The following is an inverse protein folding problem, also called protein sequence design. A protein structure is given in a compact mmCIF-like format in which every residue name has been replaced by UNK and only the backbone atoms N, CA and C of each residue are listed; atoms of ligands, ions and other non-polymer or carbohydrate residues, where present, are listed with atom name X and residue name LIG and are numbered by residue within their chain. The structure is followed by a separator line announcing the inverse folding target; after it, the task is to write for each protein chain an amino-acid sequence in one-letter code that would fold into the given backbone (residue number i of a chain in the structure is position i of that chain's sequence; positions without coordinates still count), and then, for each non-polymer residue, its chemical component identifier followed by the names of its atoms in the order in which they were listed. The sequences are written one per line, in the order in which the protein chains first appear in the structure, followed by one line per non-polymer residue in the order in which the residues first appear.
data_IF_968251428595
#
_entry.id   IF_968251428595
#
_cell.length_a   1.000
_cell.length_b   1.000
_cell.length_c   1.000
_cell.angle_alpha   90.00
_cell.angle_beta   90.00
_cell.angle_gamma   90.00
#
_symmetry.space_group_name_H-M   'P 1'
#
loop_
_entity.id
_entity.type
_entity.pdbx_description
1 polymer ?
#
# COMPACT_ATOMS: atom_id res chain seq x y z
N UNK A 1 -2.21 -23.95 3.44
CA UNK A 1 -1.05 -24.15 4.60
C UNK A 1 0.12 -24.05 4.07
N UNK A 2 0.59 -22.80 4.98
CA UNK A 2 2.17 -22.54 4.41
C UNK A 2 3.19 -23.62 4.69
N UNK A 3 4.08 -23.71 3.84
CA UNK A 3 5.28 -24.80 3.90
C UNK A 3 6.26 -23.95 3.90
N UNK A 4 7.70 -24.40 4.44
CA UNK A 4 8.64 -24.23 4.41
C UNK A 4 9.81 -24.96 4.12
N UNK A 5 10.85 -24.23 3.41
CA UNK A 5 11.85 -24.53 2.74
C UNK A 5 12.61 -25.14 4.10
N UNK A 6 13.93 -25.74 3.33
CA UNK A 6 14.91 -25.89 4.14
C UNK A 6 15.69 -24.46 4.64
N UNK A 7 16.25 -24.50 5.99
CA UNK A 7 16.61 -23.42 6.97
C UNK A 7 18.18 -23.89 6.50
N UNK A 8 18.25 -21.80 5.73
CA UNK A 8 19.52 -21.62 5.68
C UNK A 8 20.12 -21.10 6.82
N UNK A 9 21.25 -21.17 8.14
CA UNK A 9 21.33 -20.52 9.43
C UNK A 9 22.95 -19.79 8.94
N UNK A 10 23.02 -18.82 9.32
CA UNK A 10 24.44 -17.53 9.33
C UNK A 10 24.71 -17.33 10.79
N UNK A 11 25.57 -17.07 11.11
CA UNK A 11 26.47 -16.34 12.41
C UNK A 11 26.92 -15.21 12.12
N UNK A 12 26.74 -14.48 12.44
CA UNK A 12 26.96 -13.01 11.55
C UNK A 12 26.85 -11.95 12.90
N UNK A 13 27.95 -10.85 12.84
CA UNK A 13 28.42 -9.21 13.40
C UNK A 13 27.19 -9.11 13.38
N UNK A 14 26.43 -8.21 14.73
CA UNK A 14 25.05 -7.43 14.69
C UNK A 14 25.09 -6.07 13.31
N UNK A 15 26.32 -5.81 13.13
CA UNK A 15 27.05 -4.64 12.40
C UNK A 15 26.82 -5.02 11.12
N UNK A 16 26.64 -6.46 11.07
CA UNK A 16 26.83 -6.38 9.15
C UNK A 16 25.65 -6.31 8.77
N UNK A 17 25.17 -5.87 7.71
CA UNK A 17 24.18 -5.35 6.81
C UNK A 17 24.32 -7.01 5.88
N UNK A 18 22.51 -7.59 6.41
CA UNK A 18 22.58 -8.98 6.09
C UNK A 18 21.44 -9.02 4.77
N UNK A 19 21.99 -9.63 3.28
CA UNK A 19 21.45 -9.61 2.51
C UNK A 19 20.28 -10.63 2.43
N UNK A 20 19.37 -10.42 2.25
CA UNK A 20 18.06 -11.17 2.08
C UNK A 20 18.19 -12.27 1.11
N UNK A 21 18.34 -13.45 0.51
CA UNK A 21 17.75 -14.23 0.04
C UNK A 21 16.89 -14.20 -1.49
N UNK A 22 17.35 -14.28 -2.57
CA UNK A 22 16.63 -13.90 -3.99
C UNK A 22 16.12 -14.69 -3.98
N UNK A 23 14.62 -14.94 -2.97
CA UNK A 23 13.51 -15.67 -3.29
C UNK A 23 12.30 -15.53 -4.55
N UNK A 24 11.26 -16.11 -5.21
CA UNK A 24 10.59 -15.93 -5.27
C UNK A 24 9.35 -16.19 -5.04
N UNK A 25 9.40 -16.89 -3.48
CA UNK A 25 8.15 -16.82 -2.37
C UNK A 25 8.98 -16.43 -1.04
N UNK A 26 8.48 -15.12 -0.57
CA UNK A 26 9.02 -14.96 0.87
C UNK A 26 9.28 -15.60 1.87
N UNK A 27 10.80 -14.74 1.53
CA UNK A 27 11.60 -14.35 2.76
C UNK A 27 11.56 -14.60 4.44
N UNK A 28 11.57 -15.82 4.92
CA UNK A 28 11.34 -15.95 6.40
C UNK A 28 12.23 -16.15 7.19
N UNK A 29 12.37 -14.76 7.84
CA UNK A 29 13.95 -14.44 8.34
C UNK A 29 13.87 -14.82 10.10
N UNK A 30 14.47 -15.53 10.80
CA UNK A 30 14.37 -15.68 12.28
C UNK A 30 15.87 -15.29 12.87
N UNK A 31 15.52 -14.45 13.72
CA UNK A 31 16.58 -14.05 14.70
C UNK A 31 17.36 -14.98 16.06
N UNK A 32 17.91 -15.45 16.57
CA UNK A 32 18.39 -15.75 17.45
C UNK A 32 19.72 -14.87 18.26
N UNK A 33 19.61 -14.29 18.86
CA UNK A 33 20.53 -13.36 20.17
C UNK A 33 19.90 -13.89 20.92
N UNK A 34 21.31 -13.11 22.12
CA UNK A 34 21.25 -13.71 24.06
C UNK A 34 21.11 -12.31 24.59
N UNK A 35 20.70 -11.54 25.77
CA UNK A 35 21.45 -10.50 26.49
C UNK A 35 22.34 -11.27 26.78
N UNK A 36 23.35 -9.98 27.11
CA UNK A 36 24.49 -10.00 28.03
C UNK A 36 24.37 -9.70 28.89
N UNK A 37 25.04 -10.28 30.10
CA UNK A 37 24.94 -10.30 31.73
C UNK A 37 24.52 -9.12 31.89
N UNK A 38 25.33 -8.13 31.28
CA UNK A 38 24.29 -6.77 31.35
C UNK A 38 23.20 -6.35 31.23
N UNK A 39 22.76 -7.12 29.75
CA UNK A 39 21.26 -6.73 29.78
C UNK A 39 20.39 -7.74 30.09
N UNK A 40 20.45 -8.73 30.61
CA UNK A 40 20.20 -9.41 31.70
C UNK A 40 19.83 -8.84 33.18
N UNK A 41 20.40 -7.70 33.61
CA UNK A 41 20.58 -7.00 34.88
C UNK A 41 19.55 -5.97 34.67
N UNK A 42 20.12 -5.08 33.31
CA UNK A 42 19.15 -3.96 32.95
C UNK A 42 17.70 -4.24 33.04
N UNK A 43 17.14 -5.47 32.28
CA UNK A 43 16.05 -5.91 31.86
C UNK A 43 15.20 -6.20 33.49
N UNK A 44 15.95 -6.55 34.39
CA UNK A 44 15.08 -6.73 35.54
C UNK A 44 15.11 -5.38 36.09
N UNK A 45 15.46 -4.64 36.06
CA UNK A 45 15.94 -3.00 36.94
C UNK A 45 15.35 -2.12 36.03
N UNK A 46 15.26 -1.96 34.88
CA UNK A 46 15.05 -1.24 33.99
C UNK A 46 14.58 -1.32 32.78
N UNK A 47 14.03 -0.46 31.69
CA UNK A 47 13.67 -0.88 30.18
C UNK A 47 15.11 -0.68 29.48
N UNK A 48 15.04 -1.86 28.82
CA UNK A 48 16.07 -1.53 27.35
C UNK A 48 15.69 -0.74 26.42
N UNK A 49 16.53 -0.14 26.10
CA UNK A 49 16.30 1.54 25.21
C UNK A 49 15.64 0.35 23.40
N UNK A 50 15.28 1.50 22.44
CA UNK A 50 14.96 0.77 21.64
C UNK A 50 16.22 -0.01 20.65
N UNK A 51 16.00 -1.02 20.16
CA UNK A 51 16.55 -2.12 19.34
C UNK A 51 15.75 -1.36 17.77
N UNK A 52 16.74 -1.03 16.84
CA UNK A 52 16.06 -0.47 15.66
C UNK A 52 16.44 -1.35 14.87
N UNK A 53 16.04 -1.81 13.26
CA UNK A 53 15.96 -2.59 12.23
C UNK A 53 16.17 -1.72 11.35
N UNK A 54 17.05 -1.40 10.09
CA UNK A 54 17.50 -0.65 9.13
C UNK A 54 16.81 -1.49 7.85
N UNK A 55 15.65 -1.30 6.91
CA UNK A 55 15.42 -2.33 5.97
C UNK A 55 15.94 -0.99 4.69
N UNK A 56 16.75 -2.33 3.86
CA UNK A 56 17.37 -1.36 2.40
C UNK A 56 16.36 -2.32 1.50
N UNK A 57 15.53 -0.87 0.47
CA UNK A 57 14.52 -1.71 -0.37
C UNK A 57 15.02 -1.73 -2.16
N UNK A 58 14.81 -2.47 -2.61
CA UNK A 58 14.93 -2.58 -4.35
C UNK A 58 15.02 -1.45 -5.04
N UNK A 59 14.91 0.01 -4.36
CA UNK A 59 15.43 0.72 -5.17
C UNK A 59 16.09 1.48 -4.46
N UNK A 60 16.75 1.35 -3.26
CA UNK A 60 18.12 1.56 -2.42
C UNK A 60 17.63 2.76 -1.08
N UNK A 61 16.44 3.15 -1.33
CA UNK A 61 15.70 3.72 -0.44
C UNK A 61 15.83 3.05 1.11
N UNK A 62 15.67 3.71 2.10
CA UNK A 62 15.85 2.66 3.56
C UNK A 62 14.99 3.51 4.92
N UNK A 63 14.57 2.47 5.30
CA UNK A 63 13.55 2.98 6.42
C UNK A 63 13.89 2.31 7.53
N UNK A 64 13.81 3.40 8.84
CA UNK A 64 14.51 2.89 9.96
C UNK A 64 13.07 2.30 10.87
N UNK A 65 13.06 1.20 11.74
CA UNK A 65 11.85 0.62 12.46
C UNK A 65 12.44 0.05 13.40
N UNK A 66 11.21 0.17 14.79
CA UNK A 66 11.44 -0.46 16.03
C UNK A 66 11.80 -2.11 16.38
N UNK A 67 12.25 -2.58 16.17
CA UNK A 67 12.08 -3.92 16.82
C UNK A 67 12.25 -4.24 18.08
N UNK A 68 11.50 -5.49 18.81
CA UNK A 68 12.13 -6.26 19.64
C UNK A 68 12.67 -7.86 19.58
N UNK A 69 13.83 -8.43 19.06
CA UNK A 69 14.63 -9.23 19.10
C UNK A 69 14.06 -10.57 19.24
N UNK A 70 13.76 -10.95 20.42
CA UNK A 70 12.61 -11.68 21.17
C UNK A 70 11.26 -12.13 20.30
N UNK A 71 10.80 -10.72 19.90
CA UNK A 71 9.63 -11.21 18.09
C UNK A 71 10.06 -11.91 17.55
N UNK A 72 11.59 -11.19 16.92
CA UNK A 72 12.08 -12.25 15.79
C UNK A 72 12.73 -13.71 15.94
N UNK A 73 12.75 -14.17 17.14
CA UNK A 73 13.06 -15.72 17.45
C UNK A 73 11.77 -16.33 16.97
N UNK A 74 10.06 -16.36 16.89
CA UNK A 74 9.42 -16.92 16.27
C UNK A 74 9.49 -16.64 14.63
N UNK A 75 10.24 -15.59 14.14
CA UNK A 75 10.38 -15.19 12.59
C UNK A 75 9.20 -14.05 12.26
N UNK A 76 9.43 -13.74 10.94
CA UNK A 76 8.78 -12.69 10.29
C UNK A 76 9.06 -13.00 8.68
N UNK A 77 7.40 -12.94 7.84
CA UNK A 77 8.21 -12.53 6.71
C UNK A 77 8.57 -10.86 6.26
N UNK A 78 9.82 -11.28 5.77
CA UNK A 78 10.21 -10.10 5.61
C UNK A 78 10.41 -8.89 4.52
N UNK A 79 10.53 -9.98 3.31
CA UNK A 79 9.92 -9.35 2.14
C UNK A 79 9.20 -8.81 1.36
N UNK A 80 7.44 -9.70 1.59
CA UNK A 80 5.99 -8.58 1.28
C UNK A 80 6.12 -7.89 2.66
N UNK A 81 6.47 -7.06 3.21
CA UNK A 81 6.41 -6.00 3.63
C UNK A 81 5.82 -4.86 3.30
N UNK A 82 4.73 -4.14 3.50
CA UNK A 82 4.70 -2.78 2.68
C UNK A 82 5.04 -1.83 3.15
N UNK A 83 5.72 -0.95 2.85
CA UNK A 83 5.96 0.45 2.61
C UNK A 83 5.43 1.79 3.64
N UNK A 84 4.35 1.42 2.71
CA UNK A 84 3.11 2.32 2.79
C UNK A 84 1.52 1.59 2.68
N UNK A 85 0.89 2.99 2.91
CA UNK A 85 -0.64 1.85 2.82
C UNK A 85 -1.01 1.38 1.55
N UNK A 86 -0.93 2.41 0.42
CA UNK A 86 -0.67 1.68 -1.01
C UNK A 86 -0.33 0.91 -1.16
N UNK A 87 0.96 0.24 -0.96
CA UNK A 87 1.77 -0.95 -0.88
C UNK A 87 1.11 -2.01 -0.27
N UNK A 88 0.21 -1.44 0.95
CA UNK A 88 -0.27 -2.44 1.99
C UNK A 88 -1.23 -2.96 0.84
N UNK A 89 -1.91 -1.62 0.39
CA UNK A 89 -3.60 -2.45 -0.55
C UNK A 89 -3.29 -3.65 -0.97
N UNK A 90 -1.93 -3.38 -2.36
CA UNK A 90 -1.46 -4.17 -3.12
C UNK A 90 -1.01 -5.18 -2.77
N UNK A 91 -0.60 -5.39 -1.65
CA UNK A 91 0.22 -6.49 -1.11
C UNK A 91 -1.12 -7.46 -0.23
N UNK A 92 -2.19 -7.18 0.01
CA UNK A 92 -3.35 -7.83 0.58
C UNK A 92 -4.56 -8.26 -0.35
N UNK A 93 -4.22 -7.41 -1.89
CA UNK A 93 -4.97 -7.98 -3.29
C UNK A 93 -3.53 -9.16 -3.80
N UNK A 94 -2.94 -9.22 -2.90
CA UNK A 94 -1.76 -10.15 -3.97
C UNK A 94 -0.85 -9.58 -4.94
N UNK A 95 -0.93 -8.36 -5.38
CA UNK A 95 -0.63 -7.24 -5.82
C UNK A 95 0.89 -7.08 -5.54
N UNK A 96 2.06 -6.37 -6.33
CA UNK A 96 2.70 -6.17 -5.51
C UNK A 96 3.12 -4.59 -6.53
N UNK A 97 4.02 -3.63 -5.82
CA UNK A 97 4.68 -2.41 -6.70
C UNK A 97 5.79 -2.28 -6.96
N UNK A 98 6.52 -3.64 -7.13
CA UNK A 98 7.94 -4.28 -6.86
C UNK A 98 9.03 -3.82 -5.71
N UNK A 99 8.62 -3.34 -5.01
CA UNK A 99 9.47 -2.92 -4.18
C UNK A 99 9.60 -3.82 -3.07
N UNK A 100 10.44 -4.69 -2.88
CA UNK A 100 10.72 -5.24 -1.85
C UNK A 100 12.13 -4.80 -1.12
N UNK A 101 11.95 -5.66 0.31
CA UNK A 101 13.10 -5.22 0.81
C UNK A 101 14.18 -6.09 0.36
N UNK A 102 15.44 -5.58 0.38
CA UNK A 102 16.98 -6.93 -0.02
C UNK A 102 17.85 -6.75 0.80
N UNK A 103 17.51 -6.19 1.96
CA UNK A 103 18.55 -6.43 2.87
C UNK A 103 18.37 -5.81 4.24
N UNK A 104 18.56 -6.36 5.65
CA UNK A 104 18.47 -5.57 6.65
C UNK A 104 19.50 -5.53 7.45
N UNK A 105 19.75 -4.54 8.40
CA UNK A 105 20.62 -4.67 9.43
C UNK A 105 20.06 -3.89 10.85
N UNK A 106 20.69 -4.23 12.14
CA UNK A 106 20.56 -4.07 13.27
C UNK A 106 21.13 -3.37 14.02
N UNK A 107 20.32 -1.98 14.75
CA UNK A 107 20.98 -1.41 15.70
C UNK A 107 20.74 -0.82 16.77
N UNK A 108 20.93 1.18 17.09
CA UNK A 108 20.02 1.47 17.86
C UNK A 108 20.80 0.83 19.56
N UNK A 109 20.74 2.38 20.25
CA UNK A 109 21.49 2.06 21.50
C UNK A 109 20.73 0.98 22.63
N UNK A 110 19.70 0.13 21.99
CA UNK A 110 19.17 -1.11 22.70
C UNK A 110 20.44 -2.46 22.45
N UNK A 111 20.91 -2.06 21.47
CA UNK A 111 21.36 -3.45 20.81
C UNK A 111 22.79 -3.86 21.68
N UNK A 112 23.84 -2.68 22.65
CA UNK A 112 24.61 -3.05 23.33
C UNK A 112 24.40 -4.29 24.28
N UNK A 113 23.04 -4.27 24.82
CA UNK A 113 22.59 -5.34 25.65
C UNK A 113 22.45 -6.63 25.08
N UNK A 114 22.73 -7.21 24.02
CA UNK A 114 22.28 -7.92 23.56
C UNK A 114 23.76 -8.70 22.77
N UNK A 115 24.26 -9.89 22.90
CA UNK A 115 25.80 -9.99 22.44
C UNK A 115 25.88 -9.53 21.09
N UNK A 116 26.72 -9.49 20.52
CA UNK A 116 27.42 -9.26 18.88
C UNK A 116 26.81 -10.15 17.81
N UNK A 117 27.20 -11.60 18.21
CA UNK A 117 27.07 -12.93 17.15
C UNK A 117 25.43 -12.85 17.49
N UNK A 118 25.32 -12.52 16.48
CA UNK A 118 23.61 -13.14 16.14
C UNK A 118 23.57 -14.69 15.19
N UNK A 119 22.60 -15.08 15.21
CA UNK A 119 22.45 -16.32 14.58
C UNK A 119 20.88 -15.99 13.28
N UNK A 120 21.30 -15.31 12.41
CA UNK A 120 19.68 -15.57 11.49
C UNK A 120 19.51 -16.54 11.02
N UNK A 121 18.33 -17.03 10.61
CA UNK A 121 18.09 -18.09 9.68
C UNK A 121 16.91 -17.87 8.68
N UNK A 122 16.95 -18.09 7.52
CA UNK A 122 16.02 -17.99 6.44
C UNK A 122 15.58 -19.51 5.92
N UNK A 123 14.28 -18.82 5.69
CA UNK A 123 13.66 -19.94 5.18
C UNK A 123 12.62 -19.73 3.79
N UNK A 124 12.94 -20.42 2.86
CA UNK A 124 11.51 -20.14 1.87
C UNK A 124 9.95 -20.50 2.09
N UNK A 125 9.43 -19.02 1.54
CA UNK A 125 7.46 -19.32 2.31
C UNK A 125 6.83 -19.80 1.44
N UNK A 126 6.34 -21.05 0.72
CA UNK A 126 5.28 -20.95 -0.26
C UNK A 126 3.84 -19.84 0.58
N UNK A 127 3.69 -19.10 0.68
CA UNK A 127 2.44 -18.23 0.68
C UNK A 127 1.68 -18.33 -0.26
N UNK A 128 0.59 -19.80 0.20
CA UNK A 128 -0.89 -19.60 -0.38
C UNK A 128 -1.59 -18.60 -0.21
N UNK A 129 -1.54 -17.48 -1.09
CA UNK A 129 -2.75 -16.41 -0.82
C UNK A 129 -3.63 -17.13 -1.25
N UNK A 130 -4.59 -17.48 -0.14
CA UNK A 130 -6.08 -17.44 -0.58
C UNK A 130 -6.28 -16.46 -1.24
N UNK A 131 -7.49 -16.79 -1.92
CA UNK A 131 -8.05 -15.60 -2.84
C UNK A 131 -9.38 -14.80 -1.75
N UNK A 132 -9.04 -13.40 -1.09
CA UNK A 132 -9.70 -13.06 -0.51
C UNK A 132 -11.10 -12.61 -0.68
N UNK A 133 -12.19 -13.46 -0.13
CA UNK A 133 -13.58 -13.49 -0.44
C UNK A 133 -13.56 -12.60 0.95
N UNK A 134 -14.40 -11.16 -0.14
CA UNK A 134 -14.84 -9.91 0.81
C UNK A 134 -16.25 -10.31 1.52
N UNK A 135 -16.53 -9.84 2.52
CA UNK A 135 -17.62 -10.53 3.38
C UNK A 135 -18.28 -8.56 3.08
N UNK A 136 -19.41 -8.65 2.31
CA UNK A 136 -19.74 -7.32 2.20
C UNK A 136 -20.52 -6.96 3.26
N UNK A 137 -20.49 -6.72 4.70
CA UNK A 137 -21.04 -6.34 5.48
C UNK A 137 -20.33 -5.65 6.94
N UNK A 138 -20.00 -4.44 7.31
CA UNK A 138 -21.05 -3.40 7.20
C UNK A 138 -20.05 -2.18 7.13
N UNK A 139 -21.16 -1.28 5.81
CA UNK A 139 -20.54 -0.15 6.16
C UNK A 139 -20.48 1.06 7.21
N UNK A 140 -19.97 1.53 7.70
CA UNK A 140 -19.64 2.20 8.68
C UNK A 140 -20.33 3.44 8.18
N UNK A 141 -21.76 3.64 8.65
CA UNK A 141 -22.39 4.97 8.76
C UNK A 141 -21.70 5.90 8.78
N UNK A 142 -21.10 6.83 7.68
CA UNK A 142 -20.73 7.91 7.97
C UNK A 142 -22.08 8.87 8.36
N UNK A 143 -22.14 9.38 9.32
CA UNK A 143 -23.36 10.35 9.29
C UNK A 143 -23.32 11.59 9.22
N UNK A 144 -23.40 11.69 7.62
CA UNK A 144 -23.07 12.92 6.77
C UNK A 144 -24.73 13.88 7.00
N UNK A 145 -24.01 14.91 7.39
CA UNK A 145 -25.09 16.27 7.31
C UNK A 145 -25.49 16.59 6.24
N UNK A 146 -27.17 16.21 6.64
CA UNK A 146 -28.19 16.81 5.31
C UNK A 146 -28.41 18.16 4.99
N UNK A 147 -27.42 18.37 3.31
CA UNK A 147 -28.13 19.82 3.18
C UNK A 147 -29.34 20.07 3.56
N UNK A 148 -30.21 21.06 4.07
CA UNK A 148 -31.20 21.28 4.32
C UNK A 148 -32.39 21.77 3.23
N UNK A 149 -31.46 22.48 1.76
CA UNK A 149 -32.00 22.54 0.73
C UNK A 149 -32.19 21.25 -0.13
N UNK A 150 -31.06 20.73 -0.40
CA UNK A 150 -31.05 19.27 -1.11
C UNK A 150 -31.62 18.10 -0.65
N UNK A 151 -31.48 17.62 0.37
CA UNK A 151 -30.93 16.70 0.99
C UNK A 151 -30.46 15.64 0.98
N UNK A 152 -29.04 16.07 -0.05
CA UNK A 152 -27.84 15.37 0.30
C UNK A 152 -26.40 16.08 1.54
N UNK A 153 -25.94 14.75 1.27
CA UNK A 153 -25.05 14.41 2.17
C UNK A 153 -23.65 15.06 2.00
N UNK A 154 -23.07 15.91 2.34
CA UNK A 154 -21.39 17.11 2.22
C UNK A 154 -20.36 16.51 2.92
N UNK A 155 -19.64 15.69 2.63
CA UNK A 155 -18.14 15.80 3.20
C UNK A 155 -17.52 17.12 3.21
N UNK A 156 -16.82 17.73 4.29
CA UNK A 156 -16.96 19.40 4.03
C UNK A 156 -15.57 20.12 3.43
N UNK A 157 -14.72 19.58 2.76
CA UNK A 157 -13.66 19.58 1.52
C UNK A 157 -13.31 18.97 0.75
N UNK A 158 -14.27 19.48 -0.87
CA UNK A 158 -13.80 18.66 -2.01
C UNK A 158 -12.49 18.57 -2.29
N UNK A 159 -11.37 17.44 -2.66
CA UNK A 159 -10.62 17.70 -3.33
C UNK A 159 -11.01 17.71 -4.98
N UNK A 160 -10.49 18.44 -5.21
CA UNK A 160 -10.62 18.47 -7.06
C UNK A 160 -10.81 17.76 -8.21
N UNK A 161 -11.81 16.75 -8.24
CA UNK A 161 -11.22 15.71 -9.62
C UNK A 161 -12.59 15.70 -10.10
N UNK A 162 -12.44 14.94 -11.53
CA UNK A 162 -13.27 14.93 -12.55
C UNK A 162 -12.91 13.85 -13.49
N UNK A 163 -13.83 12.74 -13.59
CA UNK A 163 -13.70 11.66 -14.71
C UNK A 163 -14.67 12.14 -15.92
N UNK A 164 -13.63 12.32 -17.10
CA UNK A 164 -13.91 12.85 -18.00
C UNK A 164 -14.74 11.74 -18.96
N UNK A 165 -14.08 10.21 -19.09
CA UNK A 165 -14.71 9.39 -19.62
C UNK A 165 -14.68 8.29 -19.18
N UNK A 166 -15.84 7.25 -18.97
CA UNK A 166 -15.64 5.70 -19.05
C UNK A 166 -16.23 5.25 -20.35
N UNK A 167 -15.28 4.46 -20.95
CA UNK A 167 -15.77 3.84 -22.13
C UNK A 167 -16.16 4.95 -23.20
N UNK A 168 -15.28 5.87 -23.15
CA UNK A 168 -15.81 7.11 -24.28
C UNK A 168 -16.77 7.66 -24.06
N UNK A 169 -17.12 7.42 -23.20
CA UNK A 169 -18.92 8.33 -22.66
C UNK A 169 -18.81 8.93 -21.63
N UNK A 170 -19.25 10.51 -21.43
CA UNK A 170 -19.01 11.23 -20.76
C UNK A 170 -19.79 11.11 -19.35
N UNK A 171 -19.20 10.63 -17.74
CA UNK A 171 -20.60 10.22 -16.56
C UNK A 171 -21.61 11.10 -16.14
N UNK A 172 -21.63 12.51 -17.32
CA UNK A 172 -22.76 13.42 -16.38
C UNK A 172 -23.87 12.52 -16.64
N UNK A 173 -24.29 11.61 -17.56
CA UNK A 173 -25.14 10.43 -17.62
C UNK A 173 -25.09 9.69 -16.78
N UNK A 174 -25.98 10.00 -15.56
CA UNK A 174 -26.17 9.12 -14.52
C UNK A 174 -26.93 7.05 -15.40
N UNK A 175 -26.01 7.13 -16.25
CA UNK A 175 -26.46 5.38 -17.03
C UNK A 175 -25.63 4.30 -16.77
N UNK A 176 -26.06 3.56 -15.99
CA UNK A 176 -25.55 2.40 -16.00
C UNK A 176 -24.82 1.67 -17.30
N UNK A 177 -23.76 1.60 -17.04
CA UNK A 177 -23.17 1.27 -18.83
C UNK A 177 -22.85 0.12 -18.88
N UNK A 178 -23.64 -0.54 -19.78
CA UNK A 178 -23.39 -2.19 -20.02
C UNK A 178 -22.03 -2.53 -20.88
N UNK A 179 -21.16 -2.92 -20.02
CA UNK A 179 -19.55 -2.93 -20.58
C UNK A 179 -19.31 -4.59 -20.53
N UNK A 180 -18.92 -4.52 -22.48
CA UNK A 180 -18.64 -5.86 -22.92
C UNK A 180 -17.10 -6.75 -23.05
N UNK A 181 -16.61 -5.74 -23.02
CA UNK A 181 -14.88 -5.97 -22.95
C UNK A 181 -13.72 -5.62 -22.42
N UNK A 182 -14.48 -4.55 -21.30
CA UNK A 182 -13.30 -4.15 -20.41
C UNK A 182 -13.65 -2.27 -20.45
N UNK A 183 -13.25 -2.28 -19.46
CA UNK A 183 -13.58 -0.31 -18.70
C UNK A 183 -12.32 0.13 -18.86
N UNK A 184 -12.60 0.91 -19.99
CA UNK A 184 -11.47 2.32 -20.17
C UNK A 184 -12.26 3.34 -19.25
N UNK A 185 -11.21 4.23 -18.18
CA UNK A 185 -11.73 5.12 -17.50
C UNK A 185 -10.66 6.11 -17.86
N UNK A 186 -10.90 7.83 -18.01
CA UNK A 186 -9.96 8.60 -18.28
C UNK A 186 -10.67 10.43 -17.12
N UNK A 187 -9.43 10.77 -16.23
CA UNK A 187 -10.10 12.31 -15.68
C UNK A 187 -8.95 12.79 -15.20
N UNK A 188 -9.19 13.52 -14.59
CA UNK A 188 -8.33 14.59 -13.70
C UNK A 188 -8.10 14.54 -12.16
N UNK A 189 -7.20 14.72 -11.59
CA UNK A 189 -7.38 14.77 -10.32
C UNK A 189 -6.06 15.81 -9.36
N UNK A 190 -6.21 16.88 -8.69
CA UNK A 190 -5.76 17.76 -8.19
C UNK A 190 -5.59 17.39 -6.39
N UNK A 191 -4.39 18.46 -5.47
CA UNK A 191 -4.70 18.59 -4.47
C UNK A 191 -4.90 19.72 -4.72
N UNK A 192 -5.73 20.54 -4.31
CA UNK A 192 -6.02 21.78 -4.20
C UNK A 192 -5.61 22.33 -2.76
N UNK A 193 -4.91 21.63 -2.08
CA UNK A 193 -4.48 22.36 -0.26
C UNK A 193 -2.99 22.92 -0.84
N UNK A 194 -2.45 21.76 -1.50
CA UNK A 194 -0.80 22.32 -1.81
C UNK A 194 -0.50 22.82 -3.26
N UNK A 195 -1.99 22.22 -3.91
CA UNK A 195 -2.06 22.99 -5.28
C UNK A 195 -1.10 22.56 -6.32
N UNK A 196 -0.95 21.02 -6.44
CA UNK A 196 0.16 19.87 -7.05
C UNK A 196 -1.12 19.19 -7.34
N UNK A 197 0.03 18.18 -8.66
CA UNK A 197 -0.75 16.74 -9.28
C UNK A 197 -0.91 15.69 -7.39
N UNK A 198 -1.71 15.24 -7.89
CA UNK A 198 -1.53 13.76 -7.15
C UNK A 198 0.05 12.71 -6.90
N UNK A 199 0.26 12.48 -6.22
CA UNK A 199 1.43 11.25 -6.58
C UNK A 199 1.29 9.58 -7.51
N UNK A 200 -0.10 9.77 -7.00
CA UNK A 200 -1.08 8.45 -7.32
C UNK A 200 -2.41 8.22 -7.79
N UNK A 201 -2.95 7.66 -8.55
CA UNK A 201 -4.11 7.88 -8.64
C UNK A 201 -5.03 6.14 -8.68
N UNK A 202 -5.99 5.63 -8.09
CA UNK A 202 -6.24 4.05 -8.25
C UNK A 202 -7.65 4.15 -8.56
N UNK A 203 -8.37 3.65 -9.42
CA UNK A 203 -9.33 2.75 -9.40
C UNK A 203 -9.90 1.83 -8.47
N UNK A 204 -10.95 1.64 -8.07
CA UNK A 204 -11.59 0.32 -6.49
C UNK A 204 -12.65 0.12 -7.93
N UNK A 205 -12.26 -1.49 -8.02
CA UNK A 205 -13.50 -1.60 -8.90
C UNK A 205 -13.59 -3.65 -8.48
N UNK A 206 -14.43 -4.05 -7.58
CA UNK A 206 -14.80 -5.19 -7.19
C UNK A 206 -13.99 -5.32 -5.87
N UNK A 207 -13.51 -4.20 -5.47
CA UNK A 207 -12.53 -4.89 -4.13
C UNK A 207 -11.29 -4.60 -4.55
N UNK A 208 -10.97 -4.50 -5.55
CA UNK A 208 -9.46 -4.53 -6.37
C UNK A 208 -9.41 -3.30 -6.63
N UNK A 209 -7.87 -2.96 -6.06
CA UNK A 209 -7.32 -1.60 -6.56
C UNK A 209 -6.33 -1.63 -8.06
N UNK A 210 -6.75 -0.88 -8.48
CA UNK A 210 -5.88 -0.30 -10.12
C UNK A 210 -5.34 0.63 -10.14
N UNK A 211 -3.66 0.41 -10.25
CA UNK A 211 -3.06 1.91 -10.23
C UNK A 211 -3.51 2.71 -11.95
N UNK A 212 -3.82 3.66 -12.15
CA UNK A 212 -4.23 4.57 -13.65
C UNK A 212 -3.11 5.14 -14.01
N UNK A 213 -2.79 4.49 -15.14
CA UNK A 213 -1.39 5.74 -15.67
C UNK A 213 -1.33 7.77 -15.39
N UNK A 214 -0.50 7.83 -15.06
CA UNK A 214 -0.96 9.78 -14.69
C UNK A 214 -0.44 9.76 -16.09
N UNK A 215 -1.22 11.24 -16.42
CA UNK A 215 -1.08 11.84 -18.07
C UNK A 215 -0.72 13.41 -17.59
N UNK A 216 -0.63 14.05 -18.70
CA UNK A 216 -0.50 15.74 -18.32
C UNK A 216 -1.83 16.29 -19.02
N UNK A 217 -1.94 16.59 -18.06
CA UNK A 217 -2.91 18.26 -18.39
C UNK A 217 -3.27 19.24 -17.83
N UNK A 218 -2.15 19.90 -18.90
CA UNK A 218 -2.11 21.37 -18.93
C UNK A 218 -3.28 22.18 -18.39
N UNK A 219 -4.07 22.10 -19.82
CA UNK A 219 -5.32 22.69 -19.19
C UNK A 219 -6.12 22.76 -17.74
N UNK A 220 -5.79 21.50 -17.14
CA UNK A 220 -6.27 21.84 -15.97
C UNK A 220 -5.89 22.40 -14.77
N UNK A 221 -4.39 22.23 -15.05
CA UNK A 221 -3.53 22.51 -14.15
C UNK A 221 -3.47 24.18 -13.99
N UNK A 222 -3.47 24.10 -15.29
CA UNK A 222 -4.05 26.60 -15.62
C UNK A 222 -4.84 26.85 -15.12
N UNK A 223 -5.76 25.93 -15.45
CA UNK A 223 -7.53 26.13 -14.86
C UNK A 223 -7.29 26.74 -13.54
N UNK A 224 -6.90 25.59 -12.45
CA UNK A 224 -7.25 25.62 -10.79
C UNK A 224 -5.76 26.23 -10.80
N UNK A 225 -4.76 26.53 -11.09
CA UNK A 225 -3.71 26.73 -10.21
C UNK A 225 -2.61 27.87 -10.75
N UNK A 226 -3.06 28.57 -12.08
CA UNK A 226 -2.52 29.54 -13.13
C UNK A 226 -1.36 29.32 -13.05
N UNK A 227 -0.87 28.14 -13.22
CA UNK A 227 0.43 27.68 -13.17
C UNK A 227 0.72 25.98 -14.04
N UNK A 228 1.85 25.70 -14.70
CA UNK A 228 1.76 24.76 -15.59
C UNK A 228 3.04 23.84 -14.81
N UNK A 229 3.37 24.24 -13.50
CA UNK A 229 4.25 22.87 -12.80
C UNK A 229 4.23 21.97 -12.50
N UNK A 230 2.70 21.63 -12.43
CA UNK A 230 2.19 19.87 -12.56
C UNK A 230 1.54 19.66 -13.25
N UNK A 231 2.03 19.40 -14.31
CA UNK A 231 0.63 19.50 -15.37
C UNK A 231 0.77 17.67 -15.27
N UNK A 232 0.78 16.80 -14.18
CA UNK A 232 0.68 15.14 -14.27
C UNK A 232 -0.72 14.77 -13.27
N UNK A 233 -1.42 15.98 -13.78
CA UNK A 233 -2.98 16.09 -12.92
C UNK A 233 -3.67 14.85 -14.01
N UNK A 234 -3.80 14.69 -14.86
CA UNK A 234 -4.51 13.43 -15.60
C UNK A 234 -4.21 12.18 -15.37
N UNK A 235 -5.25 11.06 -15.10
CA UNK A 235 -5.36 10.13 -15.33
C UNK A 235 -6.10 8.98 -16.45
N UNK A 236 -5.33 7.81 -16.76
CA UNK A 236 -6.04 6.94 -18.00
C UNK A 236 -5.62 5.73 -17.36
N UNK A 237 -6.72 4.69 -17.61
CA UNK A 237 -6.56 2.87 -17.38
C UNK A 237 -7.42 2.40 -18.17
N UNK A 238 -7.10 1.49 -18.59
CA UNK A 238 -8.08 0.10 -18.87
C UNK A 238 -8.03 -1.08 -18.00
N UNK A 239 -9.17 -1.91 -18.02
CA UNK A 239 -9.21 -2.63 -17.33
C UNK A 239 -10.23 -3.81 -17.67
N UNK A 240 -9.22 -4.82 -17.98
CA UNK A 240 -10.24 -6.45 -18.80
C UNK A 240 -11.49 -6.45 -17.27
N UNK A 241 -12.30 -7.07 -17.91
CA UNK A 241 -13.69 -7.61 -17.63
C UNK A 241 -13.97 -9.03 -17.83
N UNK A 242 -13.18 -9.57 -18.89
CA UNK A 242 -13.24 -10.92 -18.99
C UNK A 242 -13.89 -12.39 -17.39
N UNK A 243 -12.79 -12.04 -16.68
CA UNK A 243 -13.10 -13.20 -15.54
C UNK A 243 -14.24 -12.16 -14.63
N UNK A 244 -14.89 -11.20 -14.86
CA UNK A 244 -15.85 -10.77 -14.13
C UNK A 244 -17.29 -11.22 -14.68
N UNK A 245 -18.02 -11.82 -13.63
CA UNK A 245 -19.33 -12.43 -13.57
C UNK A 245 -20.47 -11.06 -14.14
N UNK A 246 -21.35 -11.62 -14.63
CA UNK A 246 -22.23 -10.89 -14.91
C UNK A 246 -23.07 -10.13 -14.03
N UNK A 247 -23.16 -8.86 -13.58
CA UNK A 247 -23.56 -7.95 -12.31
C UNK A 247 -23.06 -6.66 -12.82
N UNK A 248 -23.61 -6.15 -11.19
CA UNK A 248 -23.29 -4.42 -10.99
C UNK A 248 -22.40 -4.11 -10.21
N UNK A 249 -21.25 -3.41 -10.54
CA UNK A 249 -19.87 -3.49 -10.28
C UNK A 249 -20.08 -2.02 -9.28
N UNK A 250 -20.01 -1.31 -8.04
CA UNK A 250 -19.51 -0.21 -7.98
C UNK A 250 -18.06 0.27 -8.42
N UNK A 251 -17.56 1.57 -8.71
CA UNK A 251 -16.49 1.83 -9.27
C UNK A 251 -16.17 2.98 -8.39
N UNK A 252 -14.92 3.08 -7.37
CA UNK A 252 -14.40 4.69 -6.69
C UNK A 252 -13.23 4.66 -7.50
N UNK A 253 -12.53 5.87 -7.05
CA UNK A 253 -11.37 6.48 -7.27
C UNK A 253 -10.50 6.53 -5.87
N UNK A 254 -9.48 6.33 -5.84
CA UNK A 254 -9.16 6.61 -4.72
C UNK A 254 -7.57 7.83 -5.53
N UNK A 255 -7.31 8.33 -4.33
CA UNK A 255 -5.90 9.89 -4.93
C UNK A 255 -5.40 9.95 -3.99
N UNK A 256 -3.92 9.69 -3.85
CA UNK A 256 -2.86 9.86 -3.38
C UNK A 256 -1.99 11.43 -3.48
N UNK A 257 -1.99 12.14 -2.44
CA UNK A 257 -1.37 12.99 -2.26
C UNK A 257 -0.08 13.05 -1.76
N UNK A 258 0.69 14.19 -1.47
CA UNK A 258 1.51 14.62 -0.82
C UNK A 258 1.45 14.89 0.50
N UNK A 259 2.15 14.41 1.27
CA UNK A 259 1.92 14.44 3.28
C UNK A 259 0.77 13.47 3.66
N UNK A 260 0.84 12.54 2.61
CA UNK A 260 0.14 11.39 3.45
C UNK A 260 -1.95 11.24 3.55
N UNK A 261 -2.25 11.29 2.02
CA UNK A 261 -3.56 10.19 1.61
C UNK A 261 -4.87 11.24 2.23
N UNK A 262 -5.54 11.38 1.02
CA UNK A 262 -6.67 11.41 0.53
C UNK A 262 -7.83 10.59 0.28
N UNK A 263 -8.93 10.21 0.96
CA UNK A 263 -9.62 9.33 1.01
C UNK A 263 -11.07 10.24 0.23
N UNK A 264 -11.17 10.30 -1.10
CA UNK A 264 -12.52 10.51 -1.68
C UNK A 264 -13.54 9.54 -2.46
N UNK A 265 -13.62 8.41 -1.51
CA UNK A 265 -14.36 7.48 -2.34
C UNK A 265 -15.72 7.77 -2.63
N UNK A 266 -15.80 8.54 -4.80
CA UNK A 266 -17.04 8.43 -4.53
C UNK A 266 -17.69 7.29 -5.67
N UNK A 267 -18.86 6.29 -5.01
CA UNK A 267 -19.24 5.41 -6.22
C UNK A 267 -19.85 6.50 -6.97
N UNK A 268 -19.17 6.19 -8.40
CA UNK A 268 -18.88 7.23 -9.73
C UNK A 268 -20.08 6.75 -10.44
N UNK A 269 -20.59 5.36 -10.46
CA UNK A 269 -21.63 5.27 -11.16
C UNK A 269 -21.26 3.63 -11.01
N UNK A 270 -22.44 2.84 -11.35
CA UNK A 270 -22.37 1.07 -11.39
C UNK A 270 -22.23 0.77 -12.82
N UNK A 271 -21.53 -0.43 -12.63
CA UNK A 271 -21.03 -0.62 -14.02
C UNK A 271 -21.97 -1.69 -14.34
N UNK A 272 -22.55 -2.50 -15.64
CA UNK A 272 -23.14 -4.06 -15.63
C UNK A 272 -22.41 -4.55 -16.85
N UNK A 273 -21.67 -5.44 -15.93
CA UNK A 273 -21.22 -6.47 -16.85
C UNK A 273 -22.14 -7.65 -17.28
N UNK A 274 -22.30 -8.09 -18.71
CA UNK A 274 -22.97 -8.68 -19.41
C UNK A 274 -22.53 -10.01 -19.85
#
# INVERSE_FOLDING_TARGET
MTEFGDAIEQTLSSTTQVMLPDTETGAFVRLKTKLTLWGKLNKLFYQIPPVTITLTWSDGSQTVGRVLPEMLENGIVLDDLPDSLPSMGLTMNGLTDGKTITAFQFGGNGWKYYQDDMTVSFQEVFLQKEPYSYSPYEAIAVTAVKNPTTGLSEVTQPRTFWIDYINSVSPQAQTATNIVFGLQISGWALDDVIQSAPQAVYLEFNGQFYQLHQTARTDVSQTYFGNTNSPMCGFEGWLSLDDCAPGNYPLSLVIVCEGGITYDTRVITTVGVS
#
